data_IF_772765173872
#
_entry.id   IF_772765173872
#
_cell.length_a   1.000
_cell.length_b   1.000
_cell.length_c   1.000
_cell.angle_alpha   90.00
_cell.angle_beta   90.00
_cell.angle_gamma   90.00
#
_symmetry.space_group_name_H-M   'P 1'
#
loop_
_entity.id
_entity.type
_entity.pdbx_description
1 polymer ?
#
# COMPACT_ATOMS: atom_id res chain seq x y z
N UNK A 1 29.44 -12.87 -0.48
CA UNK A 1 30.06 -12.86 0.73
C UNK A 1 29.65 -11.51 1.68
N UNK A 2 28.51 -11.16 2.33
CA UNK A 2 28.33 -10.37 3.70
C UNK A 2 28.21 -11.03 4.94
N UNK A 3 29.14 -11.19 5.23
CA UNK A 3 29.49 -11.50 7.01
C UNK A 3 29.55 -10.56 7.86
N UNK A 4 28.92 -10.07 8.60
CA UNK A 4 28.64 -8.60 9.41
C UNK A 4 27.15 -8.93 10.45
N UNK A 5 26.41 -10.04 10.59
CA UNK A 5 25.86 -9.60 11.61
C UNK A 5 26.52 -9.70 13.11
N UNK A 6 26.53 -8.32 13.44
CA UNK A 6 27.16 -8.29 15.22
C UNK A 6 26.03 -8.62 16.01
N UNK A 7 26.82 -9.95 17.48
CA UNK A 7 26.39 -10.01 17.90
C UNK A 7 26.06 -8.99 19.23
N UNK A 8 24.70 -8.67 18.73
CA UNK A 8 24.43 -8.23 19.93
C UNK A 8 24.20 -9.13 21.12
N UNK A 9 25.44 -8.60 22.19
CA UNK A 9 24.81 -9.22 23.43
C UNK A 9 23.97 -9.34 24.04
N UNK A 10 23.34 -10.73 24.81
CA UNK A 10 22.00 -11.15 25.20
C UNK A 10 21.97 -10.74 26.38
N UNK A 11 22.69 -9.74 26.67
CA UNK A 11 22.95 -9.13 28.30
C UNK A 11 21.72 -7.83 28.52
N UNK A 12 21.62 -7.37 27.45
CA UNK A 12 20.34 -6.00 27.72
C UNK A 12 19.09 -6.16 27.31
N UNK A 13 18.69 -7.09 26.84
CA UNK A 13 17.26 -7.30 26.82
C UNK A 13 16.71 -8.37 27.87
N UNK A 14 16.25 -7.61 29.12
CA UNK A 14 15.84 -8.20 30.65
C UNK A 14 14.41 -9.47 30.21
N UNK A 15 15.26 -10.73 30.25
CA UNK A 15 14.64 -11.87 29.99
C UNK A 15 13.76 -12.46 28.92
N UNK A 16 13.96 -11.67 27.56
CA UNK A 16 13.27 -11.75 26.62
C UNK A 16 14.58 -12.23 25.69
N UNK A 17 14.27 -13.64 25.96
CA UNK A 17 15.59 -14.96 24.94
C UNK A 17 15.39 -14.58 23.52
N UNK A 18 16.47 -14.07 22.62
CA UNK A 18 16.38 -13.87 21.11
C UNK A 18 15.40 -15.60 20.08
N UNK A 19 15.56 -16.49 21.17
CA UNK A 19 14.92 -17.70 20.74
C UNK A 19 13.44 -16.87 20.08
N UNK A 20 12.41 -16.41 21.03
CA UNK A 20 11.02 -15.77 21.09
C UNK A 20 10.82 -15.06 19.87
N UNK A 21 12.02 -13.81 19.20
CA UNK A 21 11.21 -13.10 18.54
C UNK A 21 11.26 -13.93 16.92
N UNK A 22 12.42 -15.18 16.91
CA UNK A 22 11.82 -16.58 15.57
C UNK A 22 10.74 -16.82 15.74
N UNK A 23 10.11 -17.62 16.73
CA UNK A 23 9.02 -18.18 16.99
C UNK A 23 7.77 -17.32 16.86
N UNK A 24 7.92 -16.04 17.45
CA UNK A 24 6.52 -14.83 17.21
C UNK A 24 6.91 -14.26 15.59
N UNK A 25 8.25 -13.86 14.79
CA UNK A 25 7.85 -13.67 13.24
C UNK A 25 7.35 -14.88 12.45
N UNK A 26 7.26 -15.93 12.69
CA UNK A 26 7.16 -17.12 11.92
C UNK A 26 5.40 -18.07 12.44
N UNK A 27 5.05 -17.32 13.76
CA UNK A 27 3.88 -16.90 14.26
C UNK A 27 2.79 -15.96 13.33
N UNK A 28 3.70 -14.54 13.12
CA UNK A 28 2.81 -13.50 12.95
C UNK A 28 2.80 -14.10 10.86
N UNK A 29 3.70 -14.39 10.92
CA UNK A 29 3.64 -14.66 9.05
C UNK A 29 2.38 -16.33 8.79
N UNK A 30 2.44 -17.44 9.91
CA UNK A 30 1.16 -18.10 9.66
C UNK A 30 0.00 -17.61 9.79
N UNK A 31 -0.47 -16.58 11.15
CA UNK A 31 -1.85 -15.86 11.32
C UNK A 31 -2.02 -14.75 9.63
N UNK A 32 -0.64 -13.91 9.00
CA UNK A 32 -0.99 -13.49 8.07
C UNK A 32 -1.19 -14.11 6.65
N UNK A 33 -0.73 -15.39 6.69
CA UNK A 33 -0.89 -16.62 5.43
C UNK A 33 -2.97 -17.05 5.16
N UNK A 34 -2.75 -17.14 7.12
CA UNK A 34 -4.47 -17.14 7.31
C UNK A 34 -5.15 -16.51 7.04
N UNK A 35 -5.03 -15.09 7.11
CA UNK A 35 -6.03 -14.24 6.93
C UNK A 35 -5.95 -13.29 5.49
N UNK A 36 -4.91 -13.77 4.26
CA UNK A 36 -5.02 -13.83 2.92
C UNK A 36 -5.09 -14.51 2.02
N UNK A 37 -6.30 -15.62 2.26
CA UNK A 37 -6.08 -16.57 1.22
C UNK A 37 -6.68 -16.21 -0.17
N UNK A 38 -6.82 -15.79 -0.74
CA UNK A 38 -7.08 -14.95 -1.60
C UNK A 38 -5.90 -13.85 -2.71
N UNK A 39 -5.49 -13.67 -1.66
CA UNK A 39 -4.48 -12.27 -1.23
C UNK A 39 -3.12 -13.42 -2.07
N UNK A 40 -3.13 -14.53 -1.48
CA UNK A 40 -2.05 -15.21 -1.51
C UNK A 40 -2.09 -16.41 -2.85
N UNK A 41 -3.58 -16.62 -3.19
CA UNK A 41 -3.56 -17.17 -4.10
C UNK A 41 -3.14 -16.55 -5.55
N UNK A 42 -3.56 -15.28 -5.71
CA UNK A 42 -3.05 -14.23 -6.46
C UNK A 42 -1.84 -13.82 -6.83
N UNK A 43 -1.15 -13.63 -5.75
CA UNK A 43 0.08 -13.05 -5.76
C UNK A 43 1.03 -14.09 -6.38
N UNK A 44 0.75 -15.66 -5.61
CA UNK A 44 1.26 -16.60 -6.06
C UNK A 44 1.68 -17.50 -7.46
N UNK A 45 0.46 -16.88 -8.09
CA UNK A 45 0.35 -16.88 -9.60
C UNK A 45 1.47 -15.90 -10.41
N UNK A 46 1.69 -14.92 -10.06
CA UNK A 46 3.03 -13.74 -9.77
C UNK A 46 1.58 -13.12 -11.07
N UNK A 47 1.45 -11.86 -11.41
CA UNK A 47 0.75 -11.10 -12.11
C UNK A 47 1.57 -10.80 -13.50
N UNK A 48 1.02 -11.45 -14.57
CA UNK A 48 1.67 -11.41 -15.56
C UNK A 48 2.05 -10.32 -16.16
N UNK A 49 3.31 -10.06 -16.61
CA UNK A 49 3.43 -8.82 -17.38
C UNK A 49 4.22 -7.74 -16.27
N UNK A 50 4.16 -7.80 -14.92
CA UNK A 50 4.96 -6.88 -13.91
C UNK A 50 6.43 -7.93 -13.70
N UNK A 51 7.38 -7.17 -13.73
CA UNK A 51 8.79 -7.46 -13.29
C UNK A 51 8.63 -8.15 -11.52
N UNK A 52 8.94 -9.55 -11.52
CA UNK A 52 8.62 -10.31 -9.92
C UNK A 52 7.00 -9.89 -9.52
N UNK A 53 6.39 -9.86 -10.05
CA UNK A 53 4.72 -10.24 -10.03
C UNK A 53 4.36 -8.91 -9.53
N UNK A 54 4.76 -8.16 -9.22
CA UNK A 54 4.27 -6.47 -8.34
C UNK A 54 4.70 -5.34 -9.45
N UNK A 55 3.44 -4.27 -9.72
CA UNK A 55 3.57 -3.10 -10.37
C UNK A 55 5.11 -2.44 -9.75
N UNK A 56 5.45 -2.04 -8.53
CA UNK A 56 6.25 -1.48 -8.59
C UNK A 56 7.75 -2.42 -7.51
N UNK A 57 8.83 -2.23 -8.13
CA UNK A 57 9.75 -3.15 -7.15
C UNK A 57 9.94 -2.89 -5.87
N UNK A 58 9.90 -1.91 -4.88
CA UNK A 58 10.00 -1.91 -3.10
C UNK A 58 8.36 -2.60 -3.10
N UNK A 59 7.59 -2.71 -3.62
CA UNK A 59 6.46 -3.95 -2.53
C UNK A 59 6.80 -5.29 -2.77
N UNK A 60 7.80 -5.49 -2.58
CA UNK A 60 8.64 -6.70 -2.45
C UNK A 60 9.30 -6.80 -1.80
N UNK A 61 9.70 -5.46 -1.33
CA UNK A 61 11.14 -5.17 0.43
C UNK A 61 10.50 -5.44 1.02
N UNK A 62 9.00 -5.51 1.59
CA UNK A 62 8.52 -5.78 2.67
C UNK A 62 8.59 -7.33 3.22
N UNK A 63 8.51 -6.94 4.81
CA UNK A 63 8.92 -8.35 5.25
C UNK A 63 7.84 -9.45 4.82
N UNK A 64 6.79 -9.32 4.39
CA UNK A 64 5.67 -9.92 4.16
C UNK A 64 5.84 -11.16 3.50
N UNK A 65 5.15 -12.09 3.42
CA UNK A 65 5.14 -13.59 2.68
C UNK A 65 4.83 -12.92 1.20
N UNK A 66 4.02 -12.74 0.83
CA UNK A 66 3.17 -12.05 -0.61
C UNK A 66 2.83 -10.78 -0.46
N UNK A 67 2.91 -9.56 -1.05
CA UNK A 67 1.88 -8.48 -0.87
C UNK A 67 0.34 -9.28 -0.95
N UNK A 68 -0.61 -8.34 -0.04
CA UNK A 68 -1.80 -8.68 -0.30
C UNK A 68 -2.20 -7.31 -1.50
N UNK A 69 -3.65 -7.76 -1.80
CA UNK A 69 -4.35 -6.96 -2.99
C UNK A 69 -5.13 -5.85 -2.17
N UNK A 70 -5.29 -4.87 -2.34
CA UNK A 70 -6.17 -3.39 -2.02
C UNK A 70 -7.20 -3.31 -2.53
N UNK A 71 -8.76 -3.96 -2.29
CA UNK A 71 -9.84 -3.72 -2.61
C UNK A 71 -10.58 -2.52 -2.97
N UNK A 72 -10.58 -1.33 -2.18
CA UNK A 72 -11.06 -0.42 -1.59
C UNK A 72 -10.00 0.51 -0.70
N UNK A 73 -10.10 1.86 -0.82
CA UNK A 73 -9.94 2.53 0.36
C UNK A 73 -10.75 4.15 0.59
N UNK A 74 -11.41 4.39 1.76
CA UNK A 74 -11.88 5.30 1.79
C UNK A 74 -11.85 5.95 3.43
N UNK A 75 -11.25 7.36 3.24
CA UNK A 75 -10.96 8.35 4.31
C UNK A 75 -9.29 7.83 4.72
N UNK A 76 -9.50 7.36 6.09
CA UNK A 76 -7.85 6.56 6.59
C UNK A 76 -8.16 5.07 6.64
N UNK A 77 -8.99 3.97 5.98
CA UNK A 77 -9.28 2.68 6.17
C UNK A 77 -9.01 2.46 4.63
N UNK A 78 -8.28 1.12 4.20
CA UNK A 78 -7.62 0.62 3.13
C UNK A 78 -8.48 -0.90 3.53
N UNK A 79 -9.09 -1.22 2.80
CA UNK A 79 -9.98 -2.75 2.48
C UNK A 79 -9.33 -3.36 1.52
N UNK A 80 -8.26 -4.91 1.93
CA UNK A 80 -7.99 -5.90 1.14
C UNK A 80 -8.96 -6.67 0.32
N UNK A 81 -8.73 -7.30 -0.25
CA UNK A 81 -9.54 -8.75 -1.02
C UNK A 81 -9.82 -9.84 -0.34
N UNK A 82 -9.30 -9.32 0.71
CA UNK A 82 -10.12 -10.94 2.04
C UNK A 82 -10.94 -10.10 2.60
N UNK A 83 -11.03 -8.92 2.81
CA UNK A 83 -11.94 -8.36 3.33
C UNK A 83 -11.74 -8.02 4.96
N UNK A 84 -10.38 -7.65 4.89
CA UNK A 84 -9.61 -7.15 6.34
C UNK A 84 -9.47 -5.56 6.40
N UNK A 85 -9.99 -4.71 7.36
CA UNK A 85 -9.73 -3.62 7.28
C UNK A 85 -8.32 -2.63 7.83
N UNK A 86 -7.59 -1.71 7.37
CA UNK A 86 -6.75 -1.30 7.89
C UNK A 86 -6.48 -0.08 8.46
N UNK A 87 -6.02 0.46 9.16
CA UNK A 87 -5.64 2.19 9.69
C UNK A 87 -4.65 2.58 8.49
N UNK A 88 -5.03 3.19 7.60
CA UNK A 88 -3.68 3.61 6.57
C UNK A 88 -3.02 4.79 6.76
N UNK A 89 -2.20 4.59 7.88
CA UNK A 89 -0.93 5.57 7.79
C UNK A 89 -0.18 6.07 7.12
N UNK A 90 0.02 5.65 5.50
CA UNK A 90 0.68 5.77 4.57
C UNK A 90 -0.13 6.77 3.39
N UNK A 91 -1.41 6.60 3.16
CA UNK A 91 -1.95 7.58 2.82
C UNK A 91 -1.52 7.51 1.38
N UNK A 92 -0.96 6.57 0.73
CA UNK A 92 -0.65 5.80 -0.68
C UNK A 92 0.21 7.24 -1.02
N UNK A 93 1.44 7.60 -0.15
CA UNK A 93 2.65 8.18 0.04
C UNK A 93 2.41 9.61 -0.50
N UNK A 94 1.74 10.23 0.35
CA UNK A 94 1.29 11.55 0.03
C UNK A 94 0.26 11.62 -1.52
N UNK A 95 0.00 10.82 -2.28
CA UNK A 95 -1.38 10.69 -2.60
C UNK A 95 -2.43 10.68 -2.49
N UNK A 96 -2.34 10.38 -1.09
CA UNK A 96 -3.91 11.09 -0.80
C UNK A 96 -3.78 11.74 0.94
N UNK A 97 -3.40 12.29 1.37
CA UNK A 97 -3.03 13.32 2.00
C UNK A 97 -4.20 14.09 2.85
N UNK A 98 -5.75 14.19 1.57
CA UNK A 98 -7.09 14.19 2.19
C UNK A 98 -7.61 13.34 2.81
N UNK A 99 -6.99 12.00 3.21
CA UNK A 99 -8.52 10.87 2.57
C UNK A 99 -8.10 10.20 1.45
N UNK A 100 -8.45 8.97 1.40
CA UNK A 100 -8.72 8.16 0.02
C UNK A 100 -9.93 8.82 -0.15
N UNK A 101 -10.56 8.52 -1.86
CA UNK A 101 -11.47 9.14 -2.37
C UNK A 101 -12.59 10.09 -1.65
N UNK A 102 -11.75 11.17 -1.14
CA UNK A 102 -12.99 12.56 -0.59
C UNK A 102 -13.62 13.15 -1.47
N UNK A 103 -15.22 12.63 -1.00
CA UNK A 103 -16.59 12.79 -2.06
C UNK A 103 -16.55 14.03 -2.39
N UNK A 104 -16.08 15.33 -2.35
CA UNK A 104 -16.07 16.29 -3.31
C UNK A 104 -15.03 16.07 -4.40
N UNK A 105 -14.26 15.66 -4.47
CA UNK A 105 -13.33 15.31 -5.28
C UNK A 105 -14.08 14.00 -6.48
N UNK A 106 -14.44 12.83 -5.93
CA UNK A 106 -15.18 11.75 -6.05
C UNK A 106 -16.50 12.21 -7.28
N UNK A 107 -17.04 13.30 -6.83
CA UNK A 107 -17.84 13.53 -7.73
C UNK A 107 -17.85 14.84 -8.58
N UNK A 108 -16.42 15.45 -8.53
CA UNK A 108 -15.91 16.46 -9.26
C UNK A 108 -15.53 15.97 -10.50
N UNK A 109 -14.45 14.45 -10.24
CA UNK A 109 -14.42 13.71 -11.21
C UNK A 109 -15.15 13.06 -12.00
N UNK A 110 -16.59 12.34 -11.21
CA UNK A 110 -17.78 12.00 -11.87
C UNK A 110 -17.87 12.45 -13.02
N UNK A 111 -18.20 13.80 -12.49
CA UNK A 111 -18.99 15.02 -13.60
C UNK A 111 -18.08 15.36 -14.84
N UNK A 112 -16.61 15.76 -14.80
CA UNK A 112 -15.70 15.85 -15.54
C UNK A 112 -15.33 14.31 -16.58
N UNK A 113 -15.48 13.24 -15.86
CA UNK A 113 -15.76 11.80 -16.65
C UNK A 113 -16.77 12.24 -18.36
N UNK A 114 -17.89 12.48 -17.64
CA UNK A 114 -19.11 12.40 -18.75
C UNK A 114 -18.64 13.63 -19.67
N UNK A 115 -18.01 14.34 -19.60
CA UNK A 115 -17.54 15.78 -20.12
C UNK A 115 -16.18 15.78 -21.55
N UNK A 116 -15.66 14.14 -20.87
CA UNK A 116 -14.32 14.29 -21.38
C UNK A 116 -13.09 14.58 -20.30
N UNK A 117 -11.70 13.83 -20.76
CA UNK A 117 -10.82 14.01 -19.66
C UNK A 117 -9.08 14.55 -20.93
N UNK A 118 -9.44 14.15 -21.98
CA UNK A 118 -8.03 14.36 -22.86
C UNK A 118 -8.56 15.08 -23.95
N UNK A 119 -8.17 16.77 -24.27
CA UNK A 119 -8.20 17.68 -24.67
C UNK A 119 -7.30 17.82 -25.57
N UNK A 120 -7.24 18.25 -26.95
CA UNK A 120 -6.18 18.68 -27.65
C UNK A 120 -5.90 20.53 -27.33
N UNK A 121 -7.13 20.96 -26.76
CA UNK A 121 -7.28 22.74 -26.74
C UNK A 121 -7.48 22.45 -24.84
N UNK A 122 -7.17 24.01 -24.49
CA UNK A 122 -7.61 23.73 -22.85
C UNK A 122 -8.74 24.00 -22.18
N UNK A 123 -8.97 23.52 -21.57
CA UNK A 123 -10.23 23.84 -20.87
C UNK A 123 -10.40 24.68 -20.12
N UNK A 124 -11.88 25.07 -19.91
CA UNK A 124 -11.64 26.15 -18.38
C UNK A 124 -11.26 26.49 -17.20
N UNK A 125 -11.14 24.67 -16.86
CA UNK A 125 -10.27 24.44 -15.81
C UNK A 125 -9.22 24.70 -15.39
N UNK A 126 -8.24 24.82 -16.87
CA UNK A 126 -7.06 25.19 -16.97
C UNK A 126 -6.55 26.94 -16.85
N UNK A 127 -7.62 27.66 -16.66
CA UNK A 127 -7.54 28.90 -16.49
C UNK A 127 -7.38 29.24 -15.07
N UNK A 128 -8.88 28.69 -14.70
CA UNK A 128 -9.02 28.67 -13.35
C UNK A 128 -7.32 28.19 -12.50
N UNK A 129 -7.14 27.43 -12.11
CA UNK A 129 -5.46 27.10 -11.89
C UNK A 129 -4.59 27.76 -11.94
N UNK A 130 -4.94 28.58 -13.12
CA UNK A 130 -3.71 29.28 -13.31
C UNK A 130 -3.78 30.88 -12.49
N UNK A 131 -4.95 30.79 -11.48
CA UNK A 131 -5.67 32.31 -11.30
C UNK A 131 -5.43 31.60 -9.49
N UNK A 132 -4.42 30.77 -9.31
CA UNK A 132 -4.40 30.06 -8.29
C UNK A 132 -3.12 31.17 -7.20
N UNK A 133 -2.97 31.79 -6.67
CA UNK A 133 -1.57 32.76 -6.11
C UNK A 133 -0.62 31.60 -5.40
N UNK A 134 0.57 30.99 -5.97
CA UNK A 134 1.63 29.95 -5.64
C UNK A 134 1.81 29.23 -6.45
N UNK A 135 1.32 28.93 -7.56
CA UNK A 135 1.78 27.89 -8.74
C UNK A 135 3.16 28.14 -9.64
#
# INVERSE_FOLDING_TARGET
QVQGASSVSAACLGGVAVLRIGELFAAEQRRYVDAHPRSMQRSGRGIAGFYDGVPMHWMRDWSMPFPFLVDSAHGATLRDIDGNDYADFCLGDTGAMTGHAPQPTVDAMKAQLDRGLTFMLPGEDAIHCSLFPGS
#
